data_IF_708580282648
#
_entry.id   IF_708580282648
#
_cell.length_a   1.000
_cell.length_b   1.000
_cell.length_c   1.000
_cell.angle_alpha   90.00
_cell.angle_beta   90.00
_cell.angle_gamma   90.00
#
_symmetry.space_group_name_H-M   'P 1'
#
loop_
_entity.id
_entity.type
_entity.pdbx_description
1 polymer ?
#
# COMPACT_ATOMS: atom_id res chain seq x y z
N UNK A 1 -31.58 -5.09 38.03
CA UNK A 1 -30.75 -4.10 36.91
C UNK A 1 -30.44 -5.00 35.80
N UNK A 2 -29.98 -4.59 35.22
CA UNK A 2 -29.66 -5.74 33.99
C UNK A 2 -28.73 -5.15 33.53
N UNK A 3 -27.70 -6.29 33.72
CA UNK A 3 -25.65 -6.02 33.79
C UNK A 3 -25.46 -5.63 32.45
N UNK A 4 -25.07 -4.92 31.76
CA UNK A 4 -24.32 -4.50 30.41
C UNK A 4 -23.42 -5.35 30.24
N UNK A 5 -22.83 -6.93 30.30
CA UNK A 5 -21.95 -7.43 29.96
C UNK A 5 -21.38 -6.71 28.69
N UNK A 6 -20.15 -6.22 28.62
CA UNK A 6 -18.84 -5.86 27.47
C UNK A 6 -18.71 -6.98 26.87
N UNK A 7 -18.33 -6.92 25.86
CA UNK A 7 -18.52 -8.04 24.23
C UNK A 7 -16.95 -8.51 24.87
N UNK A 8 -15.82 -7.86 25.06
CA UNK A 8 -14.72 -8.32 25.43
C UNK A 8 -14.84 -9.14 26.85
N UNK A 9 -15.91 -8.96 27.77
CA UNK A 9 -16.01 -9.62 29.00
C UNK A 9 -16.59 -11.10 28.58
N UNK A 10 -17.88 -11.27 27.63
CA UNK A 10 -18.20 -12.32 27.35
C UNK A 10 -17.37 -13.39 26.37
N UNK A 11 -16.26 -12.76 25.34
CA UNK A 11 -15.23 -13.16 24.70
C UNK A 11 -13.87 -14.10 25.81
N UNK A 12 -13.61 -13.45 27.21
CA UNK A 12 -12.76 -13.80 28.25
C UNK A 12 -13.64 -14.71 28.88
N UNK A 13 -15.09 -14.77 28.72
CA UNK A 13 -15.69 -15.78 29.63
C UNK A 13 -16.11 -17.15 28.86
N UNK A 14 -16.27 -17.08 27.68
CA UNK A 14 -16.04 -18.09 26.64
C UNK A 14 -14.55 -19.05 26.05
N UNK A 15 -13.68 -18.05 26.44
CA UNK A 15 -12.24 -18.92 26.45
C UNK A 15 -12.26 -19.57 28.23
N UNK A 16 -12.41 -18.91 29.11
CA UNK A 16 -12.20 -19.33 30.11
C UNK A 16 -13.40 -20.51 30.50
N UNK A 17 -14.40 -20.88 30.04
CA UNK A 17 -15.04 -22.09 29.87
C UNK A 17 -15.07 -22.95 29.29
N UNK A 18 -14.33 -23.21 27.95
CA UNK A 18 -13.55 -24.88 27.47
C UNK A 18 -14.70 -24.92 27.42
N UNK A 19 -15.75 -25.05 26.81
CA UNK A 19 -16.97 -25.42 26.53
C UNK A 19 -17.42 -25.02 25.10
N UNK A 20 -16.63 -26.49 24.80
CA UNK A 20 -17.21 -26.94 23.18
C UNK A 20 -18.26 -27.72 23.42
N UNK A 21 -19.43 -27.40 23.77
CA UNK A 21 -20.56 -27.96 23.29
C UNK A 21 -20.72 -28.30 21.80
N UNK A 22 -19.69 -29.29 21.52
CA UNK A 22 -20.65 -30.34 20.61
C UNK A 22 -21.12 -31.36 20.83
N UNK A 23 -22.28 -31.61 20.53
CA UNK A 23 -23.34 -32.72 20.45
C UNK A 23 -22.68 -33.49 19.70
N UNK A 24 -22.78 -34.86 20.17
CA UNK A 24 -22.48 -36.52 19.41
C UNK A 24 -22.81 -36.33 18.50
N UNK A 25 -22.13 -37.10 18.12
CA UNK A 25 -22.17 -38.34 17.63
C UNK A 25 -20.90 -39.01 17.25
N UNK A 26 -20.40 -40.71 18.10
CA UNK A 26 -19.28 -41.29 18.06
C UNK A 26 -19.55 -42.35 17.00
N UNK A 27 -18.57 -42.63 16.45
CA UNK A 27 -18.46 -43.67 15.96
C UNK A 27 -17.08 -43.92 15.52
N UNK A 28 -16.07 -44.79 15.95
CA UNK A 28 -15.20 -45.32 16.09
C UNK A 28 -14.31 -45.20 14.32
N UNK A 29 -13.16 -44.56 13.70
CA UNK A 29 -12.17 -45.85 12.96
C UNK A 29 -11.49 -44.61 12.78
N UNK A 30 -10.14 -45.38 12.31
CA UNK A 30 -8.97 -44.81 11.91
C UNK A 30 -8.74 -44.88 10.33
N UNK A 31 -7.92 -43.37 10.38
CA UNK A 31 -7.18 -43.51 9.14
C UNK A 31 -6.37 -41.91 9.05
N UNK A 32 -5.56 -41.37 8.96
CA UNK A 32 -4.39 -40.70 8.70
C UNK A 32 -5.09 -40.32 7.32
N UNK A 33 -5.33 -39.31 7.14
CA UNK A 33 -4.44 -38.16 6.18
C UNK A 33 -4.43 -36.75 6.30
N UNK A 34 -3.51 -36.08 6.79
CA UNK A 34 -3.58 -34.94 6.73
C UNK A 34 -3.40 -34.28 5.66
N UNK A 35 -4.31 -34.17 4.97
CA UNK A 35 -4.64 -32.82 4.06
C UNK A 35 -4.50 -31.27 4.43
N UNK A 36 -2.64 -31.34 4.23
CA UNK A 36 -2.23 -29.73 4.60
C UNK A 36 -2.61 -29.56 3.38
N UNK A 37 -3.60 -28.22 3.78
CA UNK A 37 -4.22 -27.15 2.98
C UNK A 37 -3.12 -26.38 2.56
N UNK A 38 -2.48 -27.15 1.43
CA UNK A 38 -1.40 -26.02 0.77
C UNK A 38 -2.42 -24.68 0.54
N UNK A 39 -2.09 -23.77 0.79
CA UNK A 39 -2.86 -22.30 0.41
C UNK A 39 -1.81 -22.23 -1.12
N UNK A 40 -2.48 -22.43 -1.82
CA UNK A 40 -2.35 -22.29 -3.05
C UNK A 40 -2.17 -20.25 -3.03
N UNK A 41 -1.13 -20.07 -3.61
CA UNK A 41 -0.60 -18.51 -3.29
C UNK A 41 -1.61 -17.73 -4.69
N UNK A 42 -2.43 -17.89 -4.49
CA UNK A 42 -3.43 -16.66 -5.39
C UNK A 42 -2.57 -16.19 -6.52
N UNK A 43 -3.01 -16.34 -7.96
CA UNK A 43 -2.04 -15.99 -8.71
C UNK A 43 -2.49 -14.77 -8.79
N UNK A 44 -1.40 -13.86 -8.91
CA UNK A 44 -1.61 -11.99 -8.67
C UNK A 44 -2.55 -11.52 -9.84
N UNK A 45 -3.56 -10.80 -9.96
CA UNK A 45 -4.25 -10.61 -11.26
C UNK A 45 -2.96 -9.99 -12.06
N UNK A 46 -2.84 -9.74 -13.38
CA UNK A 46 -2.45 -9.01 -14.27
C UNK A 46 -1.97 -7.38 -13.92
N UNK A 47 -3.21 -7.13 -12.97
CA UNK A 47 -3.39 -5.27 -12.59
C UNK A 47 -2.59 -5.59 -11.36
N UNK A 48 -2.36 -6.45 -9.84
CA UNK A 48 -1.75 -6.60 -8.78
C UNK A 48 -0.47 -6.39 -9.54
N UNK A 49 0.25 -7.20 -10.32
CA UNK A 49 1.40 -7.00 -11.35
C UNK A 49 1.73 -5.65 -11.90
N UNK A 50 0.65 -4.92 -12.17
CA UNK A 50 0.87 -3.59 -12.95
C UNK A 50 1.11 -2.37 -11.12
N UNK A 51 0.42 -2.79 -10.31
CA UNK A 51 0.47 -1.76 -9.01
C UNK A 51 1.64 -1.81 -8.80
N UNK A 52 2.25 -3.33 -8.27
CA UNK A 52 3.27 -3.43 -7.62
C UNK A 52 4.85 -2.99 -8.33
N UNK A 53 4.78 -3.22 -9.67
CA UNK A 53 5.72 -2.57 -10.74
C UNK A 53 6.30 -0.95 -10.49
N UNK A 54 4.77 -0.29 -10.45
CA UNK A 54 4.63 0.63 -10.46
C UNK A 54 5.17 1.48 -8.78
N UNK A 55 4.84 0.46 -7.80
CA UNK A 55 5.34 0.74 -6.52
C UNK A 55 6.74 0.65 -6.45
N UNK A 56 7.46 -0.35 -6.82
CA UNK A 56 8.98 -0.87 -6.93
C UNK A 56 9.23 0.25 -7.36
N UNK A 57 8.85 0.66 -8.96
CA UNK A 57 9.54 1.70 -9.33
C UNK A 57 9.95 2.89 -8.80
N UNK A 58 8.92 3.58 -8.24
CA UNK A 58 9.14 4.36 -6.94
C UNK A 58 10.36 4.05 -5.81
N UNK A 59 10.14 2.85 -4.84
CA UNK A 59 11.13 2.47 -4.51
C UNK A 59 12.39 1.94 -4.66
N UNK A 60 12.47 2.00 -6.13
CA UNK A 60 14.11 2.08 -6.29
C UNK A 60 14.58 3.36 -7.15
N UNK A 61 13.65 4.63 -7.39
CA UNK A 61 14.12 5.71 -7.58
C UNK A 61 14.72 6.29 -6.62
N UNK A 62 15.94 6.61 -6.80
CA UNK A 62 17.05 7.22 -6.05
C UNK A 62 17.10 9.21 -5.70
N UNK A 63 16.75 9.61 -4.91
CA UNK A 63 16.35 10.93 -4.53
C UNK A 63 17.32 11.65 -4.24
N UNK A 64 17.77 12.61 -4.70
CA UNK A 64 18.92 13.54 -4.56
C UNK A 64 18.62 14.49 -3.91
N UNK A 65 17.98 14.85 -2.71
CA UNK A 65 17.88 16.57 -1.67
C UNK A 65 18.59 17.30 -1.67
N UNK A 66 19.24 17.86 -2.86
CA UNK A 66 20.55 18.93 -2.28
C UNK A 66 19.77 20.21 -2.35
N UNK A 67 18.79 20.55 -2.86
CA UNK A 67 17.79 21.86 -3.15
C UNK A 67 16.53 21.19 -2.15
N UNK A 68 15.63 22.36 -1.95
CA UNK A 68 15.00 22.27 -0.97
C UNK A 68 13.67 23.11 -1.70
N UNK A 69 12.34 22.67 -2.17
CA UNK A 69 11.58 23.44 -2.48
C UNK A 69 10.11 23.20 -2.04
N UNK A 70 9.30 24.30 -1.80
CA UNK A 70 8.07 24.24 -1.14
C UNK A 70 7.37 24.46 -2.50
N UNK A 71 6.65 23.56 -2.90
CA UNK A 71 5.31 23.14 -3.58
C UNK A 71 4.10 23.38 -3.07
N UNK A 72 3.01 24.03 -3.21
CA UNK A 72 1.41 24.06 -2.95
C UNK A 72 1.07 23.31 -3.90
N UNK A 73 0.46 22.14 -2.80
CA UNK A 73 -0.69 21.14 -3.91
C UNK A 73 -2.17 21.07 -3.29
N UNK A 74 -3.23 20.68 -3.65
CA UNK A 74 -4.61 20.58 -3.63
C UNK A 74 -4.98 19.62 -2.31
N UNK A 75 -6.22 19.94 -1.20
CA UNK A 75 -6.39 19.14 -0.66
C UNK A 75 -6.45 17.89 -0.63
N UNK A 76 -7.41 17.47 -1.95
CA UNK A 76 -7.68 16.04 -2.85
C UNK A 76 -6.02 15.41 -2.83
N UNK A 77 -5.10 15.94 -3.33
CA UNK A 77 -4.02 15.45 -3.88
C UNK A 77 -2.86 15.18 -2.56
N UNK A 78 -3.10 16.40 -1.28
CA UNK A 78 -2.47 15.68 -0.51
C UNK A 78 -2.62 14.82 0.37
N UNK A 79 -4.02 14.68 0.40
CA UNK A 79 -4.64 13.54 0.71
C UNK A 79 -4.85 12.11 0.39
N UNK A 80 -4.07 12.32 -1.05
CA UNK A 80 -3.99 10.77 -1.51
C UNK A 80 -2.42 10.70 -1.11
N UNK A 81 -1.73 11.81 -1.44
CA UNK A 81 0.01 11.57 -1.02
C UNK A 81 -0.04 10.88 0.62
N UNK A 82 -1.13 11.31 1.48
CA UNK A 82 -0.70 10.91 3.01
C UNK A 82 -1.25 9.49 3.30
N UNK A 83 -2.46 9.08 2.54
CA UNK A 83 -2.71 7.91 2.94
C UNK A 83 -1.99 6.86 1.78
N UNK A 84 -1.15 7.13 0.81
CA UNK A 84 -0.02 6.27 0.16
C UNK A 84 1.52 6.27 1.24
N UNK A 85 1.27 7.42 1.56
CA UNK A 85 2.80 7.14 2.66
C UNK A 85 2.47 6.54 3.83
N UNK A 86 0.87 6.17 4.31
CA UNK A 86 0.69 5.35 4.74
C UNK A 86 0.63 3.86 5.07
N UNK A 87 -0.07 3.60 3.85
CA UNK A 87 -0.55 2.14 3.23
C UNK A 87 1.00 1.48 2.36
N UNK A 88 1.78 2.34 2.06
CA UNK A 88 3.62 1.64 1.06
C UNK A 88 4.41 1.84 1.86
N UNK A 89 4.46 2.76 2.86
CA UNK A 89 5.55 3.57 3.10
C UNK A 89 6.14 4.32 2.56
N UNK A 90 5.64 4.72 0.85
CA UNK A 90 6.47 5.76 0.30
C UNK A 90 6.52 6.96 0.76
N UNK A 91 7.57 7.88 1.01
CA UNK A 91 7.86 9.01 1.44
C UNK A 91 7.19 10.20 0.12
N UNK A 92 6.44 11.30 0.81
CA UNK A 92 5.81 12.52 -0.18
C UNK A 92 6.39 12.93 -1.70
N UNK A 93 7.62 13.14 -0.64
CA UNK A 93 8.54 13.85 -1.17
C UNK A 93 9.19 12.92 -2.38
N UNK A 94 10.00 12.00 -2.24
CA UNK A 94 9.81 11.03 -3.48
C UNK A 94 9.12 10.94 -4.19
N UNK A 95 8.02 10.60 -4.36
CA UNK A 95 6.73 10.15 -5.38
C UNK A 95 6.59 11.64 -5.78
N UNK A 96 6.61 12.40 -5.50
CA UNK A 96 6.44 13.98 -5.96
C UNK A 96 8.17 14.09 -6.94
N UNK A 97 8.58 13.78 -6.33
CA UNK A 97 10.09 13.99 -7.49
C UNK A 97 10.51 12.59 -8.74
N UNK A 98 9.79 12.02 -8.22
CA UNK A 98 9.62 10.56 -9.25
C UNK A 98 8.88 10.60 -10.18
N UNK A 99 7.04 11.73 -9.85
CA UNK A 99 6.58 11.94 -10.64
C UNK A 99 6.80 13.43 -11.70
N UNK A 100 7.10 13.62 -11.00
CA UNK A 100 8.20 15.19 -12.53
C UNK A 100 9.04 14.77 -13.02
N UNK A 101 10.00 13.65 -12.60
CA UNK A 101 11.13 12.72 -13.37
C UNK A 101 10.43 12.48 -14.59
N UNK A 102 9.63 11.85 -14.09
CA UNK A 102 9.05 10.42 -15.28
C UNK A 102 8.08 11.53 -16.11
N UNK A 103 7.81 12.75 -15.88
CA UNK A 103 6.52 13.71 -16.92
C UNK A 103 7.62 14.19 -17.37
N UNK A 104 8.88 15.13 -16.84
CA UNK A 104 9.67 15.74 -17.79
C UNK A 104 10.60 14.81 -19.06
N UNK A 105 10.92 13.24 -18.16
CA UNK A 105 11.59 12.40 -19.37
C UNK A 105 10.56 12.14 -20.65
N UNK A 106 9.49 12.05 -20.22
CA UNK A 106 8.30 12.12 -21.63
C UNK A 106 8.60 13.22 -22.36
N UNK A 107 8.73 14.16 -22.08
CA UNK A 107 8.94 15.24 -22.91
C UNK A 107 10.38 15.98 -23.15
N UNK A 108 11.05 15.45 -23.68
CA UNK A 108 12.54 15.91 -23.87
C UNK A 108 12.50 17.34 -24.48
N UNK A 109 11.89 17.96 -25.51
CA UNK A 109 11.58 19.17 -25.99
C UNK A 109 11.68 20.25 -25.48
N UNK A 110 11.25 19.87 -24.04
CA UNK A 110 10.92 21.07 -23.07
C UNK A 110 12.06 21.48 -22.53
N UNK A 111 13.30 20.62 -22.20
CA UNK A 111 14.97 21.60 -22.21
C UNK A 111 15.11 22.44 -23.62
N UNK A 112 14.79 22.03 -24.48
CA UNK A 112 15.04 22.61 -25.96
C UNK A 112 14.86 23.75 -25.78
N UNK A 113 13.29 23.95 -25.87
CA UNK A 113 12.50 24.88 -25.49
C UNK A 113 13.19 25.89 -24.66
N UNK A 114 13.45 25.73 -23.40
CA UNK A 114 13.82 26.37 -22.45
C UNK A 114 14.93 27.25 -22.95
N UNK A 115 15.76 25.99 -23.42
CA UNK A 115 17.37 26.70 -23.67
C UNK A 115 16.80 28.07 -24.95
N UNK A 116 16.20 27.59 -25.80
CA UNK A 116 16.27 28.67 -27.10
C UNK A 116 15.20 29.77 -26.45
N UNK A 117 14.11 29.79 -26.05
CA UNK A 117 13.97 30.98 -24.95
C UNK A 117 14.64 31.66 -24.82
N UNK A 118 15.65 30.97 -23.26
CA UNK A 118 16.63 32.03 -22.82
C UNK A 118 17.91 32.38 -23.44
N UNK A 119 18.24 31.78 -24.88
CA UNK A 119 19.04 32.64 -25.71
C UNK A 119 18.99 33.88 -26.48
N UNK A 120 16.92 33.31 -26.63
CA UNK A 120 16.14 34.65 -27.11
C UNK A 120 16.12 35.89 -25.74
N UNK A 121 16.09 35.82 -24.95
CA UNK A 121 15.86 36.61 -24.16
C UNK A 121 17.04 37.91 -23.68
N UNK A 122 17.90 37.53 -24.76
CA UNK A 122 18.93 38.87 -24.41
C UNK A 122 19.12 39.70 -25.73
N UNK A 123 17.93 40.06 -26.20
CA UNK A 123 17.48 41.44 -26.90
C UNK A 123 16.50 42.19 -26.37
#
# INVERSE_FOLDING_TARGET
MKEIKSLADQLREKLRSGNTENESIKTDSARNTSTAVRKKKARASPEQHKVNAFFKAIEEFKLETTEKSMIRVDARTINLLKRMKLAKGIDMNRFIVYALHQYISQHPWLANHIQETLKNSDL
#
